data_IF_774938153382
#
_entry.id   IF_774938153382
#
_cell.length_a   1.000
_cell.length_b   1.000
_cell.length_c   1.000
_cell.angle_alpha   90.00
_cell.angle_beta   90.00
_cell.angle_gamma   90.00
#
_symmetry.space_group_name_H-M   'P 1'
#
loop_
_entity.id
_entity.type
_entity.pdbx_description
1 polymer ?
#
# COMPACT_ATOMS: atom_id res chain seq x y z
N UNK A 1 -17.54 -9.92 7.57
CA UNK A 1 -17.91 -8.85 8.20
C UNK A 1 -19.12 -8.08 7.93
N UNK A 2 -19.20 -7.68 9.32
CA UNK A 2 -21.12 -7.00 9.26
C UNK A 2 -20.43 -5.79 10.54
N UNK A 3 -20.88 -4.54 10.35
CA UNK A 3 -20.74 -3.63 11.54
C UNK A 3 -21.01 -3.94 12.69
N UNK A 4 -20.63 -3.81 14.32
CA UNK A 4 -21.34 -3.93 15.57
C UNK A 4 -21.34 -5.32 15.73
N UNK A 5 -20.89 -6.54 15.22
CA UNK A 5 -20.79 -7.32 15.56
C UNK A 5 -19.86 -8.28 16.55
N UNK A 6 -20.29 -8.24 17.50
CA UNK A 6 -19.36 -9.26 18.28
C UNK A 6 -18.50 -9.91 18.25
N UNK A 7 -18.75 -10.78 17.43
CA UNK A 7 -17.61 -11.92 16.82
C UNK A 7 -17.02 -11.12 15.90
N UNK A 8 -16.45 -9.55 15.52
CA UNK A 8 -15.57 -9.24 14.22
C UNK A 8 -13.90 -9.19 15.45
N UNK A 9 -13.47 -9.28 14.36
CA UNK A 9 -12.11 -9.55 14.96
C UNK A 9 -11.42 -8.13 15.81
N UNK A 10 -10.27 -8.29 16.83
CA UNK A 10 -9.97 -7.37 17.88
C UNK A 10 -9.79 -6.14 17.29
N UNK A 11 -9.37 -6.24 15.98
CA UNK A 11 -8.60 -5.07 15.23
C UNK A 11 -9.76 -4.37 14.36
N UNK A 12 -10.69 -5.07 13.92
CA UNK A 12 -12.08 -4.59 13.80
C UNK A 12 -12.69 -3.60 14.66
N UNK A 13 -12.71 -4.15 15.92
CA UNK A 13 -13.52 -3.49 17.03
C UNK A 13 -13.06 -2.73 17.38
N UNK A 14 -11.62 -2.46 17.14
CA UNK A 14 -11.31 -1.15 17.56
C UNK A 14 -11.43 -0.32 16.78
N UNK A 15 -11.06 -1.06 15.23
CA UNK A 15 -11.79 0.25 14.03
C UNK A 15 -12.86 1.01 14.26
N UNK A 16 -14.09 -0.18 14.43
CA UNK A 16 -15.61 0.33 15.23
C UNK A 16 -15.60 1.48 16.30
N UNK A 17 -15.09 1.31 17.39
CA UNK A 17 -14.85 2.57 18.40
C UNK A 17 -14.46 3.24 17.69
N UNK A 18 -13.57 3.69 16.97
CA UNK A 18 -12.43 4.95 16.87
C UNK A 18 -13.10 5.66 15.81
N UNK A 19 -13.65 4.76 14.85
CA UNK A 19 -14.55 5.29 13.47
C UNK A 19 -15.86 4.71 13.32
N UNK A 20 -16.92 5.32 13.65
CA UNK A 20 -17.89 4.86 13.11
C UNK A 20 -18.47 5.10 11.71
N UNK A 21 -19.74 4.39 11.26
CA UNK A 21 -19.91 4.43 10.21
C UNK A 21 -20.58 5.93 9.66
N UNK A 22 -20.96 6.64 10.20
CA UNK A 22 -21.53 7.50 10.34
C UNK A 22 -19.97 8.70 10.03
N UNK A 23 -19.13 8.92 10.99
CA UNK A 23 -17.94 9.29 11.12
C UNK A 23 -17.50 9.18 9.81
N UNK A 24 -17.79 8.00 9.05
CA UNK A 24 -16.72 7.44 7.48
C UNK A 24 -17.43 8.10 6.62
N UNK A 25 -19.00 8.25 6.50
CA UNK A 25 -19.72 8.96 5.97
C UNK A 25 -19.20 10.75 5.68
N UNK A 26 -19.20 11.00 7.36
CA UNK A 26 -19.25 12.35 7.55
C UNK A 26 -16.91 13.15 6.63
N UNK A 27 -16.36 11.89 6.76
CA UNK A 27 -14.72 12.20 6.27
C UNK A 27 -15.15 11.80 4.69
N UNK A 28 -15.86 11.43 4.39
CA UNK A 28 -16.04 11.26 2.75
C UNK A 28 -17.12 11.14 2.27
N UNK A 29 -17.43 12.07 2.34
CA UNK A 29 -19.19 12.39 1.65
C UNK A 29 -19.36 11.99 0.02
N UNK A 30 -18.15 12.62 -0.97
CA UNK A 30 -18.03 12.26 -2.08
C UNK A 30 -17.47 11.15 -2.79
N UNK A 31 -17.69 10.10 -1.60
CA UNK A 31 -16.38 8.81 -2.46
C UNK A 31 -17.29 8.19 -3.26
N UNK A 32 -16.84 7.35 -4.35
CA UNK A 32 -17.23 6.48 -4.61
C UNK A 32 -18.14 5.78 -4.03
N UNK A 33 -19.79 5.32 -4.69
CA UNK A 33 -20.13 3.91 -3.80
C UNK A 33 -19.41 2.93 -3.52
N UNK A 34 -18.95 2.65 -4.58
CA UNK A 34 -17.84 1.07 -4.30
C UNK A 34 -16.87 1.36 -2.71
N UNK A 35 -16.67 2.40 -2.16
CA UNK A 35 -15.90 2.30 -1.09
C UNK A 35 -16.43 2.58 -0.25
N UNK A 36 -17.29 1.39 0.35
CA UNK A 36 -18.61 1.18 1.54
C UNK A 36 -17.65 1.24 2.99
N UNK A 37 -18.35 1.09 4.01
CA UNK A 37 -17.76 1.20 5.41
C UNK A 37 -17.49 -0.44 5.68
N UNK A 38 -18.19 -0.97 5.26
CA UNK A 38 -18.37 -2.67 5.41
C UNK A 38 -17.00 -2.89 4.52
N UNK A 39 -16.74 -2.32 3.46
CA UNK A 39 -15.60 -2.99 2.74
C UNK A 39 -14.27 -2.48 3.11
N UNK A 40 -13.90 -1.20 3.77
CA UNK A 40 -12.94 -1.24 4.43
C UNK A 40 -12.99 -2.02 6.08
N UNK A 41 -13.99 -2.62 6.54
CA UNK A 41 -13.60 -3.40 7.45
C UNK A 41 -13.43 -4.75 7.09
N UNK A 42 -13.93 -5.56 6.25
CA UNK A 42 -13.52 -6.33 5.09
C UNK A 42 -11.90 -6.48 5.34
N UNK A 43 -11.67 -5.07 4.69
CA UNK A 43 -9.83 -5.10 4.19
C UNK A 43 -9.24 -5.31 5.73
N UNK A 44 -9.26 -4.11 6.62
CA UNK A 44 -8.94 -4.33 8.13
C UNK A 44 -9.39 -5.50 8.44
N UNK A 45 -10.04 -6.75 8.61
CA UNK A 45 -10.21 -7.48 9.04
C UNK A 45 -9.36 -9.23 8.52
N UNK A 46 -9.00 -8.92 7.23
CA UNK A 46 -7.74 -9.90 6.16
C UNK A 46 -6.22 -9.15 7.01
N UNK A 47 -6.40 -8.31 7.31
CA UNK A 47 -4.98 -7.98 7.87
C UNK A 47 -5.07 -7.18 9.15
N UNK A 48 -4.68 -8.31 10.31
CA UNK A 48 -4.76 -8.13 11.58
C UNK A 48 -3.70 -6.97 12.35
N UNK A 49 -2.57 -6.76 11.62
CA UNK A 49 -1.72 -6.08 12.07
C UNK A 49 -2.05 -4.60 11.94
N UNK A 50 -3.36 -4.34 10.95
CA UNK A 50 -3.46 -3.10 10.54
C UNK A 50 -4.74 -2.85 12.09
N UNK A 51 -4.43 -1.33 12.69
CA UNK A 51 -4.87 -1.25 14.16
C UNK A 51 -4.79 -2.52 14.77
N UNK A 52 -3.42 -3.54 15.11
CA UNK A 52 -3.35 -4.13 16.00
C UNK A 52 -3.78 -4.35 17.27
N UNK A 53 -3.22 -5.32 18.16
CA UNK A 53 -3.26 -4.66 19.66
C UNK A 53 -1.73 -5.34 19.93
N UNK A 54 -1.07 -4.63 21.09
CA UNK A 54 -0.03 -4.31 21.80
C UNK A 54 0.29 -5.23 22.87
N UNK A 55 1.24 -5.93 23.44
CA UNK A 55 1.16 -6.38 24.74
C UNK A 55 2.55 -5.74 24.97
N UNK A 56 3.18 -4.63 25.15
CA UNK A 56 3.85 -3.39 25.15
C UNK A 56 3.55 -2.31 26.10
N UNK A 57 1.94 -2.49 26.01
CA UNK A 57 1.79 -1.23 26.72
C UNK A 57 1.32 0.21 26.00
N UNK A 58 1.57 -0.14 24.66
CA UNK A 58 0.87 0.87 24.02
C UNK A 58 -0.42 1.16 23.79
N UNK A 59 -0.52 2.42 23.53
CA UNK A 59 -1.99 2.63 23.68
C UNK A 59 -2.37 2.36 21.82
N UNK A 60 -3.27 0.90 21.61
CA UNK A 60 -3.67 0.53 20.56
C UNK A 60 -4.58 1.74 20.09
N UNK A 61 -5.41 2.09 20.82
CA UNK A 61 -6.68 2.82 20.09
C UNK A 61 -6.22 4.24 19.45
N UNK A 62 -5.34 5.01 20.21
CA UNK A 62 -4.42 6.03 19.86
C UNK A 62 -3.67 5.65 18.47
N UNK A 63 -2.64 4.75 18.59
CA UNK A 63 -2.34 4.42 17.43
C UNK A 63 -3.02 4.40 15.95
N UNK A 64 -4.26 3.32 16.55
CA UNK A 64 -5.62 2.99 15.40
C UNK A 64 -5.89 4.77 14.97
N UNK A 65 -6.00 5.42 15.69
CA UNK A 65 -6.71 7.26 15.43
C UNK A 65 -5.52 7.10 14.53
N UNK A 66 -4.46 7.57 14.53
CA UNK A 66 -3.31 7.91 13.75
C UNK A 66 -3.08 7.68 12.55
N UNK A 67 -3.09 6.34 12.70
CA UNK A 67 -2.21 5.13 11.45
C UNK A 67 -4.01 5.36 10.58
N UNK A 68 -5.32 5.95 10.89
CA UNK A 68 -6.60 6.14 9.88
C UNK A 68 -6.38 7.00 9.44
N UNK A 69 -6.18 8.02 10.36
CA UNK A 69 -6.09 9.35 10.08
C UNK A 69 -4.49 9.19 8.76
N UNK A 70 -3.51 9.50 9.05
CA UNK A 70 -2.44 9.07 7.97
C UNK A 70 -2.94 8.60 6.64
N UNK A 71 -3.78 7.29 6.52
CA UNK A 71 -4.18 6.39 5.68
C UNK A 71 -5.15 6.86 4.50
N UNK A 72 -6.22 8.03 5.82
CA UNK A 72 -7.34 8.71 5.05
C UNK A 72 -6.47 10.07 4.05
N UNK A 73 -5.31 10.66 4.86
CA UNK A 73 -4.62 11.67 4.29
C UNK A 73 -4.06 11.47 2.78
N UNK A 74 -3.64 9.92 2.76
CA UNK A 74 -3.10 9.77 1.53
C UNK A 74 -4.03 9.33 0.51
N UNK A 75 -5.42 8.67 1.06
CA UNK A 75 -6.32 8.39 0.36
C UNK A 75 -7.36 9.66 -0.62
N UNK A 76 -6.91 10.88 -0.03
CA UNK A 76 -7.25 12.26 -0.60
C UNK A 76 -6.44 12.30 -1.79
N UNK A 77 -4.87 12.45 -1.52
CA UNK A 77 -3.97 12.41 -2.49
C UNK A 77 -4.17 11.60 -3.48
N UNK A 78 -3.96 10.30 -3.60
CA UNK A 78 -4.38 9.25 -4.12
C UNK A 78 -5.42 8.76 -5.27
N UNK A 79 -6.40 9.38 -4.75
CA UNK A 79 -8.15 9.11 -5.33
C UNK A 79 -8.79 9.80 -5.21
N UNK A 80 -9.09 11.36 -4.40
CA UNK A 80 -9.34 12.71 -4.46
C UNK A 80 -9.75 13.26 -5.61
N UNK A 81 -10.96 13.58 -5.49
CA UNK A 81 -10.90 14.86 -6.93
C UNK A 81 -10.19 15.82 -6.69
N UNK A 82 -9.87 16.09 -5.75
CA UNK A 82 -9.32 17.50 -5.43
C UNK A 82 -9.50 18.78 -6.49
N UNK A 83 -10.87 18.83 -6.55
CA UNK A 83 -11.24 20.10 -7.38
C UNK A 83 -11.83 20.87 -6.28
N UNK A 84 -10.93 22.81 -5.94
CA UNK A 84 -11.36 23.79 -5.43
C UNK A 84 -12.91 23.67 -5.49
N UNK A 85 -13.17 24.05 -6.81
CA UNK A 85 -14.70 24.22 -6.58
C UNK A 85 -16.06 23.25 -7.11
N UNK A 86 -15.65 21.52 -6.32
CA UNK A 86 -16.50 21.02 -6.31
C UNK A 86 -17.61 21.28 -5.23
N UNK A 87 -18.94 21.07 -5.92
CA UNK A 87 -20.07 21.30 -4.90
C UNK A 87 -20.42 20.05 -4.90
N UNK A 88 -21.48 19.58 -4.18
CA UNK A 88 -22.54 18.61 -3.88
C UNK A 88 -23.37 18.27 -4.92
N UNK A 89 -23.82 19.35 -5.39
CA UNK A 89 -24.77 19.67 -6.97
C UNK A 89 -23.84 18.74 -8.30
N UNK A 90 -22.88 19.39 -8.26
CA UNK A 90 -22.14 18.86 -8.97
C UNK A 90 -21.64 17.57 -9.37
N UNK A 91 -21.03 17.17 -7.42
CA UNK A 91 -20.24 15.46 -7.59
C UNK A 91 -22.15 14.52 -7.57
N UNK A 92 -23.21 15.14 -7.99
CA UNK A 92 -24.28 14.11 -7.66
C UNK A 92 -24.59 13.79 -9.06
N UNK A 93 -24.23 14.81 -10.17
CA UNK A 93 -24.20 14.66 -11.65
C UNK A 93 -23.46 13.11 -12.08
N UNK A 94 -22.63 12.73 -11.31
CA UNK A 94 -21.82 11.37 -11.48
C UNK A 94 -22.70 9.99 -10.76
N UNK A 95 -23.19 9.37 -11.17
CA UNK A 95 -24.16 8.30 -10.58
C UNK A 95 -23.39 7.59 -9.93
N UNK A 96 -21.85 6.99 -9.57
CA UNK A 96 -21.35 6.45 -8.94
C UNK A 96 -20.78 7.47 -7.89
N UNK A 97 -20.96 8.58 -7.59
CA UNK A 97 -20.99 9.49 -6.30
C UNK A 97 -22.25 9.79 -5.47
N UNK A 98 -23.24 9.82 -6.53
CA UNK A 98 -24.86 10.28 -5.98
C UNK A 98 -25.31 9.55 -4.91
N UNK A 99 -25.55 10.00 -3.39
CA UNK A 99 -25.48 8.39 -2.18
C UNK A 99 -25.97 9.86 -0.90
N UNK A 100 -27.02 9.08 -0.73
CA UNK A 100 -27.48 9.50 0.72
C UNK A 100 -27.02 10.58 1.60
N UNK A 101 -25.67 10.55 1.94
CA UNK A 101 -24.77 11.16 2.53
C UNK A 101 -24.62 13.14 1.92
N UNK A 102 -24.03 12.76 0.60
CA UNK A 102 -23.98 14.06 0.15
C UNK A 102 -25.45 14.76 -0.56
N UNK A 103 -26.47 13.99 -0.23
CA UNK A 103 -27.72 15.01 -0.52
C UNK A 103 -28.15 15.26 0.51
N UNK A 104 -27.68 15.21 1.70
CA UNK A 104 -27.52 16.17 2.98
C UNK A 104 -26.56 17.72 3.05
N UNK A 105 -25.94 17.48 2.46
CA UNK A 105 -24.77 18.98 2.09
C UNK A 105 -25.53 20.11 1.32
N UNK A 106 -25.12 21.31 1.89
CA UNK A 106 -25.76 22.77 1.06
C UNK A 106 -25.24 21.98 -0.24
N UNK A 107 -26.47 22.44 -1.45
CA UNK A 107 -26.03 22.25 -2.74
C UNK A 107 -24.53 22.12 -3.54
N UNK A 108 -24.63 24.00 -3.33
CA UNK A 108 -24.17 24.65 -4.10
C UNK A 108 -22.93 25.41 -3.38
N UNK A 109 -22.84 24.72 -1.87
CA UNK A 109 -21.40 24.65 -0.94
C UNK A 109 -20.00 24.09 -1.36
N UNK A 110 -18.48 24.68 -1.69
CA UNK A 110 -17.41 23.93 -2.26
C UNK A 110 -17.71 23.31 -1.18
N UNK A 111 -16.98 21.91 -1.63
CA UNK A 111 -16.85 20.83 -0.28
C UNK A 111 -15.09 20.97 -0.48
N UNK A 112 -14.70 21.07 0.77
CA UNK A 112 -13.48 21.03 1.48
C UNK A 112 -12.24 19.94 0.90
N UNK A 113 -11.43 20.28 0.48
CA UNK A 113 -10.54 19.47 -0.63
C UNK A 113 -10.01 17.80 0.37
N UNK A 114 -10.11 17.98 1.36
CA UNK A 114 -9.58 17.02 2.45
C UNK A 114 -10.69 16.18 2.63
N UNK A 115 -12.13 16.54 2.47
CA UNK A 115 -13.16 15.75 2.03
C UNK A 115 -13.37 15.19 0.82
N UNK A 116 -13.03 15.20 -0.14
CA UNK A 116 -13.01 14.80 -1.25
C UNK A 116 -11.87 13.27 -1.48
N UNK A 117 -11.29 12.80 -0.83
CA UNK A 117 -10.65 11.38 -0.84
C UNK A 117 -11.85 10.37 -1.50
N UNK A 118 -11.11 9.05 -2.27
CA UNK A 118 -11.93 8.06 -2.37
C UNK A 118 -12.72 8.08 -3.59
N UNK A 119 -12.77 9.64 -4.28
CA UNK A 119 -13.15 9.60 -5.82
C UNK A 119 -13.24 8.57 -7.11
N UNK A 120 -11.91 8.30 -7.31
CA UNK A 120 -11.41 7.30 -8.10
C UNK A 120 -11.20 6.19 -7.44
N UNK A 121 -11.83 5.24 -8.96
CA UNK A 121 -10.76 3.73 -8.74
C UNK A 121 -10.22 3.30 -9.07
N UNK A 122 -10.14 3.92 -10.00
CA UNK A 122 -9.43 3.79 -11.21
C UNK A 122 -8.23 4.76 -11.80
N UNK A 123 -7.03 4.55 -11.86
CA UNK A 123 -6.13 5.98 -12.61
C UNK A 123 -6.78 6.20 -13.29
N UNK A 124 -6.82 7.81 -13.75
CA UNK A 124 -7.70 8.45 -14.40
C UNK A 124 -7.06 8.49 -15.62
N UNK A 125 -7.31 8.25 -16.74
CA UNK A 125 -7.19 8.25 -17.85
C UNK A 125 -7.18 6.44 -18.34
N UNK A 126 -6.90 5.43 -17.55
CA UNK A 126 -6.67 4.33 -17.72
C UNK A 126 -8.16 3.92 -17.63
N UNK A 127 -8.36 2.51 -18.95
CA UNK A 127 -9.52 2.03 -18.92
C UNK A 127 -9.03 0.18 -18.76
N UNK A 128 -9.74 -0.86 -18.37
CA UNK A 128 -9.60 -2.11 -18.18
C UNK A 128 -9.50 -2.94 -19.72
N UNK A 129 -8.24 -3.58 -19.90
CA UNK A 129 -7.77 -4.28 -21.25
C UNK A 129 -7.27 -3.30 -21.95
N UNK A 130 -6.98 -1.70 -22.14
CA UNK A 130 -6.77 -1.01 -22.98
C UNK A 130 -5.60 -0.41 -22.89
N UNK A 131 -4.23 -0.54 -22.13
CA UNK A 131 -3.52 -0.20 -22.06
C UNK A 131 -2.30 -1.06 -22.11
N UNK A 132 -1.54 -0.84 -22.86
CA UNK A 132 -0.14 -2.16 -23.29
C UNK A 132 0.87 -0.54 -22.93
N UNK A 133 2.06 -0.74 -22.43
CA UNK A 133 3.12 -0.82 -21.71
C UNK A 133 3.72 0.42 -20.78
N UNK A 134 2.68 0.72 -19.66
CA UNK A 134 2.59 1.69 -18.70
C UNK A 134 3.44 0.84 -17.72
N UNK A 135 2.56 0.59 -16.96
CA UNK A 135 2.51 -0.04 -15.68
C UNK A 135 2.88 -1.42 -15.07
N UNK A 136 4.19 -1.89 -16.21
CA UNK A 136 4.11 -3.15 -16.32
C UNK A 136 5.79 -3.87 -16.63
N UNK A 137 6.17 -4.73 -15.94
CA UNK A 137 7.20 -5.62 -15.67
C UNK A 137 7.41 -6.90 -16.21
N UNK A 138 7.14 -6.98 -17.49
CA UNK A 138 6.48 -8.20 -17.84
C UNK A 138 7.74 -9.06 -19.57
N UNK A 139 9.11 -8.43 -19.42
CA UNK A 139 9.97 -8.30 -20.22
C UNK A 139 11.71 -9.06 -19.91
N UNK A 140 11.94 -10.21 -20.07
CA UNK A 140 13.57 -10.27 -19.71
C UNK A 140 14.28 -8.96 -19.49
N UNK A 141 14.55 -8.70 -18.55
CA UNK A 141 15.40 -7.74 -18.26
C UNK A 141 15.14 -6.76 -17.70
N UNK A 142 13.77 -5.92 -17.66
CA UNK A 142 13.01 -5.43 -16.60
C UNK A 142 13.09 -5.78 -15.26
N UNK A 143 13.89 -5.12 -14.32
CA UNK A 143 14.37 -5.80 -13.04
C UNK A 143 14.45 -7.09 -13.14
N UNK A 144 15.82 -7.99 -13.21
CA UNK A 144 16.24 -8.99 -12.66
C UNK A 144 15.16 -10.16 -13.06
N UNK A 145 13.87 -10.33 -11.56
CA UNK A 145 13.33 -11.50 -11.33
C UNK A 145 11.68 -11.10 -11.70
N UNK A 146 11.13 -10.05 -11.70
CA UNK A 146 9.98 -9.85 -11.26
C UNK A 146 9.21 -10.65 -12.52
N UNK A 147 9.16 -10.28 -13.74
CA UNK A 147 8.79 -10.66 -15.38
C UNK A 147 8.36 -12.67 -14.87
N UNK A 148 9.40 -12.78 -14.08
CA UNK A 148 9.56 -14.50 -13.70
C UNK A 148 8.09 -14.92 -12.81
N UNK A 149 8.58 -14.10 -11.55
CA UNK A 149 7.80 -14.54 -10.22
C UNK A 149 6.46 -13.96 -10.32
N UNK A 150 6.21 -12.38 -11.14
CA UNK A 150 4.93 -12.09 -11.36
C UNK A 150 4.48 -11.50 -12.04
N UNK A 151 4.37 -12.61 -12.87
CA UNK A 151 4.11 -12.91 -14.60
C UNK A 151 2.99 -11.80 -15.14
N UNK A 152 3.10 -11.06 -16.30
CA UNK A 152 1.60 -10.28 -16.63
C UNK A 152 0.88 -11.15 -17.45
N UNK A 153 -0.56 -11.05 -16.80
CA UNK A 153 -1.19 -11.50 -17.90
C UNK A 153 -1.31 -10.91 -19.37
N UNK A 154 -1.75 -11.79 -20.32
CA UNK A 154 -2.17 -11.13 -21.72
C UNK A 154 -3.61 -10.86 -22.06
N UNK A 155 -3.95 -9.57 -22.79
CA UNK A 155 -5.42 -9.69 -23.25
C UNK A 155 -5.39 -10.66 -24.29
N UNK A 156 -6.94 -10.85 -25.25
CA UNK A 156 -7.17 -11.71 -25.98
C UNK A 156 -6.50 -11.45 -27.26
N UNK A 157 -5.47 -10.16 -27.29
CA UNK A 157 -4.92 -10.14 -28.38
C UNK A 157 -3.51 -9.99 -27.92
N UNK A 158 -3.17 -10.99 -27.66
CA UNK A 158 -1.82 -11.35 -27.16
C UNK A 158 -0.92 -10.46 -26.31
N UNK A 159 -1.49 -9.17 -26.08
CA UNK A 159 -0.65 -7.99 -25.87
C UNK A 159 -0.20 -8.43 -24.30
N UNK A 160 0.48 -7.56 -23.49
CA UNK A 160 0.69 -7.81 -22.12
C UNK A 160 -0.81 -6.16 -21.44
N UNK A 161 -1.29 -6.88 -20.37
CA UNK A 161 -1.69 -5.71 -19.95
C UNK A 161 -1.21 -5.00 -18.73
N UNK A 162 -1.53 -3.61 -18.59
CA UNK A 162 -0.90 -2.78 -17.56
C UNK A 162 -1.51 -2.88 -16.53
N UNK A 163 -0.88 -2.45 -15.23
CA UNK A 163 -1.21 -2.90 -13.47
C UNK A 163 -1.07 -1.38 -13.35
N UNK A 164 -2.03 -0.49 -13.97
CA UNK A 164 -2.16 0.94 -13.68
C UNK A 164 -3.08 1.08 -12.10
N UNK A 165 -2.85 1.93 -11.72
CA UNK A 165 -3.63 2.44 -10.06
C UNK A 165 -4.76 2.09 -10.02
N UNK A 166 -5.36 1.00 -9.00
CA UNK A 166 -6.21 0.53 -8.64
C UNK A 166 -6.29 0.83 -6.98
N UNK A 167 -8.33 0.94 -6.76
CA UNK A 167 -8.43 1.01 -5.51
C UNK A 167 -7.70 2.23 -4.46
N UNK A 168 -8.04 2.53 -3.26
CA UNK A 168 -7.61 3.33 -2.29
C UNK A 168 -6.41 4.10 -2.15
N UNK A 169 -5.01 2.79 -2.67
CA UNK A 169 -4.41 3.49 -2.40
C UNK A 169 -3.32 3.62 -3.79
N UNK A 170 -4.37 3.66 -5.16
CA UNK A 170 -3.74 3.35 -6.21
C UNK A 170 -2.64 2.37 -6.62
N UNK A 171 -2.78 0.95 -6.40
CA UNK A 171 -2.07 -0.03 -6.36
C UNK A 171 -1.77 -0.26 -7.84
N UNK A 172 -0.29 -0.12 -8.17
CA UNK A 172 0.04 -0.64 -9.63
C UNK A 172 1.04 -1.12 -9.28
N UNK A 173 1.57 -1.99 -10.79
CA UNK A 173 2.37 -2.49 -11.01
C UNK A 173 2.34 -4.19 -10.65
N UNK A 174 2.36 -5.23 -11.65
CA UNK A 174 2.02 -6.18 -11.59
C UNK A 174 3.05 -7.11 -10.17
N UNK A 175 4.40 -7.01 -10.33
CA UNK A 175 5.13 -6.70 -8.87
C UNK A 175 4.07 -6.77 -7.20
N UNK A 176 3.45 -5.19 -7.32
CA UNK A 176 2.32 -5.15 -5.89
C UNK A 176 1.40 -6.38 -6.10
N UNK A 177 1.07 -6.22 -7.18
CA UNK A 177 -0.62 -7.03 -7.63
C UNK A 177 -0.58 -8.76 -6.92
N UNK A 178 0.81 -9.13 -7.64
CA UNK A 178 1.27 -10.55 -7.40
C UNK A 178 1.38 -11.10 -5.90
N UNK A 179 2.27 -10.20 -5.33
CA UNK A 179 2.23 -10.46 -3.79
C UNK A 179 0.80 -10.56 -3.06
N UNK A 180 0.18 -9.13 -3.41
CA UNK A 180 -1.16 -9.01 -2.54
C UNK A 180 -1.77 -10.18 -3.31
N UNK A 181 -2.00 -10.56 -4.29
CA UNK A 181 -2.91 -11.83 -4.87
C UNK A 181 -2.08 -12.98 -3.87
N UNK A 182 -1.18 -13.14 -3.73
CA UNK A 182 -0.47 -14.32 -2.67
C UNK A 182 -0.48 -13.96 -1.35
N UNK A 183 -1.16 -12.81 -0.61
CA UNK A 183 -1.42 -12.69 0.68
C UNK A 183 -2.68 -12.50 0.77
N UNK A 184 -3.12 -12.73 0.16
CA UNK A 184 -4.57 -12.91 0.36
C UNK A 184 -5.24 -14.80 0.16
N UNK A 185 -4.96 -15.30 -1.03
CA UNK A 185 -5.30 -16.30 -1.75
C UNK A 185 -4.01 -17.87 -1.91
N UNK A 186 -3.22 -17.99 -1.83
CA UNK A 186 -1.66 -18.21 -1.81
C UNK A 186 -1.63 -18.62 -3.25
N UNK A 187 -1.91 -17.76 -3.98
CA UNK A 187 -1.60 -17.28 -5.70
C UNK A 187 -1.68 -16.00 -6.16
N UNK A 188 -0.45 -16.19 -7.10
CA UNK A 188 -0.02 -14.73 -7.54
C UNK A 188 -0.84 -14.29 -8.53
N UNK A 189 -1.57 -15.43 -9.74
CA UNK A 189 -2.12 -15.10 -10.53
C UNK A 189 -3.55 -14.59 -10.70
N UNK A 190 -4.86 -14.74 -9.60
CA UNK A 190 -5.66 -14.53 -9.33
C UNK A 190 -5.94 -12.76 -9.60
N UNK A 191 -5.20 -12.05 -9.31
CA UNK A 191 -5.07 -10.51 -9.66
C UNK A 191 -3.98 -9.99 -10.40
N UNK A 192 -3.21 -11.10 -10.79
CA UNK A 192 -1.93 -10.50 -12.44
C UNK A 192 -3.20 -10.69 -13.20
N UNK A 193 -4.01 -11.95 -13.40
CA UNK A 193 -5.00 -12.11 -14.42
C UNK A 193 -5.89 -11.01 -14.65
N UNK A 194 -6.64 -10.50 -13.31
CA UNK A 194 -8.04 -9.87 -12.74
C UNK A 194 -7.24 -8.26 -12.20
N UNK A 195 -6.64 -8.10 -13.16
CA UNK A 195 -6.11 -6.80 -11.88
C UNK A 195 -7.65 -6.22 -11.64
N UNK A 196 -8.66 -6.13 -12.85
CA UNK A 196 -9.86 -5.07 -12.21
C UNK A 196 -10.42 -5.28 -10.74
N UNK A 197 -10.18 -6.57 -10.10
CA UNK A 197 -10.72 -6.91 -8.96
C UNK A 197 -10.53 -6.20 -7.90
N UNK A 198 -9.70 -5.73 -8.13
CA UNK A 198 -9.22 -4.73 -6.93
C UNK A 198 -9.86 -3.44 -6.98
N UNK A 199 -10.15 -2.70 -7.72
CA UNK A 199 -11.44 -1.66 -7.51
C UNK A 199 -12.45 -2.15 -7.65
N UNK A 200 -13.16 -3.30 -7.96
CA UNK A 200 -14.86 -3.42 -7.77
C UNK A 200 -15.58 -4.56 -7.36
N UNK A 201 -14.49 -4.63 -6.20
CA UNK A 201 -14.65 -5.61 -4.69
C UNK A 201 -14.08 -4.73 -3.46
N UNK A 202 -14.50 -5.47 -2.56
CA UNK A 202 -13.64 -5.14 -1.26
C UNK A 202 -12.50 -4.92 -1.12
N UNK A 203 -11.75 -5.54 -1.76
CA UNK A 203 -10.33 -5.39 -2.36
C UNK A 203 -9.64 -3.89 -2.69
N UNK A 204 -10.81 -2.89 -2.90
CA UNK A 204 -10.57 -1.20 -2.93
C UNK A 204 -9.64 -0.96 -1.80
N UNK A 205 -10.19 -1.46 -0.60
CA UNK A 205 -10.31 -1.06 0.45
C UNK A 205 -8.44 -2.05 0.94
N UNK A 206 -8.43 -3.41 0.89
CA UNK A 206 -7.61 -4.41 1.25
C UNK A 206 -6.63 -4.48 0.75
N UNK A 207 -6.00 -3.66 -0.70
CA UNK A 207 -5.02 -3.70 -0.91
C UNK A 207 -4.36 -2.41 -0.23
N UNK A 208 -4.64 -1.25 0.29
CA UNK A 208 -4.51 -0.45 0.96
C UNK A 208 -3.95 -0.69 1.87
N UNK A 209 -4.96 -1.02 2.92
CA UNK A 209 -4.24 -2.19 3.97
C UNK A 209 -3.53 -3.23 3.84
N UNK A 210 -3.10 -3.61 3.37
CA UNK A 210 -2.34 -4.63 2.96
C UNK A 210 -0.80 -4.05 2.41
N UNK A 211 -0.63 -3.05 1.77
CA UNK A 211 0.31 -2.31 1.43
C UNK A 211 1.01 -1.49 2.60
N UNK A 212 -0.36 -0.84 4.02
CA UNK A 212 0.04 -0.42 4.89
C UNK A 212 1.03 -1.24 5.94
N UNK A 213 0.55 -2.82 6.03
CA UNK A 213 1.48 -3.31 6.77
C UNK A 213 2.60 -4.21 6.05
N UNK A 214 2.43 -4.52 4.79
CA UNK A 214 3.50 -6.18 4.22
C UNK A 214 4.61 -4.80 4.63
N UNK A 215 6.17 -5.11 4.63
CA UNK A 215 7.16 -4.58 4.54
C UNK A 215 7.94 -4.94 3.21
N UNK A 216 8.28 -3.69 2.92
CA UNK A 216 9.22 -3.91 1.33
C UNK A 216 10.06 -3.02 1.39
N UNK A 217 11.21 -4.08 1.91
CA UNK A 217 13.03 -3.49 2.36
C UNK A 217 13.67 -2.69 1.20
N UNK A 218 14.07 -2.00 1.71
CA UNK A 218 14.71 -1.25 2.82
C UNK A 218 13.51 -0.38 3.39
N UNK A 219 12.28 -0.25 3.02
CA UNK A 219 11.29 0.42 3.12
C UNK A 219 10.53 -0.23 4.62
N UNK A 220 9.95 0.02 5.54
CA UNK A 220 9.30 -0.33 6.41
C UNK A 220 7.69 -0.44 6.28
N UNK A 221 6.98 -1.52 6.94
CA UNK A 221 5.60 -1.07 6.90
C UNK A 221 5.12 0.83 7.37
N UNK A 222 4.40 0.96 6.71
CA UNK A 222 3.79 2.34 7.37
C UNK A 222 3.21 2.20 8.50
N UNK A 223 2.99 0.88 9.14
CA UNK A 223 2.51 0.46 10.65
C UNK A 223 4.12 0.95 11.39
N UNK A 224 4.72 0.37 10.87
CA UNK A 224 5.88 0.80 11.76
C UNK A 224 6.10 1.98 12.27
N UNK A 225 5.79 3.03 11.37
CA UNK A 225 6.55 4.20 11.45
C UNK A 225 5.37 5.03 12.61
N UNK A 226 4.17 4.55 12.50
CA UNK A 226 3.00 4.88 13.08
C UNK A 226 2.76 4.52 14.75
N UNK A 227 3.15 3.26 15.31
CA UNK A 227 3.56 2.94 16.38
C UNK A 227 4.47 2.76 16.59
N UNK A 228 5.28 3.56 16.22
CA UNK A 228 6.40 3.84 16.89
C UNK A 228 7.69 2.45 17.11
N UNK A 229 7.28 1.44 16.20
CA UNK A 229 8.80 -0.01 16.23
C UNK A 229 9.41 0.88 15.15
N UNK A 230 9.34 1.51 14.06
CA UNK A 230 10.55 1.83 13.73
C UNK A 230 11.32 2.82 14.45
N UNK A 231 12.67 2.79 15.07
CA UNK A 231 13.71 3.40 15.60
C UNK A 231 14.96 3.53 14.90
N UNK A 232 14.81 5.01 14.38
CA UNK A 232 15.61 5.48 13.06
C UNK A 232 17.55 5.18 14.03
N UNK A 233 18.15 4.59 13.21
CA UNK A 233 19.48 4.63 13.40
C UNK A 233 20.12 6.15 12.93
N UNK A 234 21.85 5.65 13.05
CA UNK A 234 22.56 6.76 12.68
C UNK A 234 22.49 7.19 11.00
N UNK A 235 22.36 5.80 9.75
CA UNK A 235 22.31 5.61 8.35
C UNK A 235 20.63 6.38 8.23
N UNK A 236 19.44 6.12 9.21
CA UNK A 236 18.55 6.71 8.97
C UNK A 236 18.31 8.23 9.25
N UNK A 237 19.20 8.49 10.49
CA UNK A 237 19.38 10.16 10.81
C UNK A 237 19.83 10.79 9.57
N UNK A 238 21.25 10.29 9.23
CA UNK A 238 22.23 11.20 8.43
C UNK A 238 21.35 10.86 6.62
N UNK A 239 20.39 10.52 6.56
CA UNK A 239 19.40 10.81 5.56
C UNK A 239 18.18 11.30 5.70
N UNK A 240 18.47 12.05 6.96
CA UNK A 240 17.19 13.08 7.20
C UNK A 240 15.81 11.74 7.66
N UNK A 241 15.42 10.53 7.93
CA UNK A 241 14.35 9.86 7.72
C UNK A 241 14.37 10.38 9.86
N UNK A 242 12.68 10.64 9.81
CA UNK A 242 12.16 10.66 10.92
C UNK A 242 10.99 10.32 10.94
N UNK A 243 10.46 10.28 12.35
CA UNK A 243 8.45 9.19 12.78
C UNK A 243 8.14 10.33 12.31
N UNK A 244 7.51 10.10 11.72
CA UNK A 244 5.89 11.33 11.02
C UNK A 244 5.03 11.01 9.66
N UNK A 245 4.33 11.79 9.64
CA UNK A 245 3.78 11.75 8.06
C UNK A 245 4.58 11.90 7.33
N UNK A 246 5.73 12.71 7.61
CA UNK A 246 6.59 12.77 6.11
C UNK A 246 7.45 11.08 5.43
N UNK A 247 7.42 10.19 6.98
CA UNK A 247 8.28 8.99 6.39
C UNK A 247 6.93 8.13 5.90
N UNK A 248 5.69 7.99 6.11
CA UNK A 248 4.76 7.62 5.31
C UNK A 248 4.73 8.11 3.98
N UNK A 249 4.86 9.32 3.59
CA UNK A 249 5.02 10.15 2.23
C UNK A 249 5.92 9.19 1.77
N UNK A 250 7.20 9.56 2.23
CA UNK A 250 8.31 8.68 1.47
C UNK A 250 8.13 6.96 1.16
N UNK A 251 7.45 6.42 1.74
CA UNK A 251 7.47 4.85 1.79
C UNK A 251 6.65 4.72 0.32
N UNK A 252 5.24 5.49 0.03
CA UNK A 252 4.45 5.77 -0.76
C UNK A 252 4.95 5.97 -2.05
N UNK A 253 5.55 6.88 -2.22
CA UNK A 253 6.06 7.71 -3.35
C UNK A 253 7.33 8.48 -3.17
N UNK A 254 8.08 8.16 -2.26
CA UNK A 254 9.40 9.13 -2.01
C UNK A 254 10.28 9.34 -3.44
N UNK A 255 10.70 8.66 -4.09
CA UNK A 255 11.46 8.85 -5.51
C UNK A 255 10.26 9.68 -6.32
N UNK A 256 9.37 10.15 -6.18
CA UNK A 256 8.96 11.52 -6.86
C UNK A 256 8.69 12.60 -6.58
N UNK A 257 8.41 12.12 -4.95
CA UNK A 257 7.36 13.63 -3.95
C UNK A 257 8.44 14.08 -3.08
N UNK A 258 9.32 13.56 -2.94
CA UNK A 258 10.84 13.43 -1.42
C UNK A 258 12.20 13.97 -2.00
N UNK A 259 13.06 14.50 -1.21
CA UNK A 259 14.48 14.60 -1.34
C UNK A 259 15.26 15.52 -2.17
N UNK A 260 13.69 16.22 -2.81
CA UNK A 260 14.27 17.61 -3.74
C UNK A 260 14.90 18.56 -2.99
N UNK A 261 14.77 18.64 -1.63
CA UNK A 261 15.63 19.58 -0.47
C UNK A 261 14.47 21.06 -0.73
N UNK A 262 14.34 21.94 0.26
CA UNK A 262 13.71 23.06 -0.19
C UNK A 262 12.09 22.77 0.26
N UNK A 263 11.04 23.14 -0.10
CA UNK A 263 9.84 23.54 0.20
C UNK A 263 9.12 21.91 -0.53
N UNK A 264 8.52 21.82 0.21
CA UNK A 264 7.29 20.60 0.01
C UNK A 264 6.59 20.64 -1.47
N UNK A 265 7.06 19.09 -2.00
CA UNK A 265 5.65 19.17 -3.37
C UNK A 265 4.55 19.52 -2.88
N UNK A 266 3.38 19.86 -4.49
CA UNK A 266 1.96 20.30 -4.03
C UNK A 266 1.38 18.91 -3.49
N UNK A 267 1.64 17.97 -4.07
CA UNK A 267 1.53 16.68 -3.71
C UNK A 267 0.89 16.51 -1.85
N UNK A 268 2.21 16.77 -1.85
CA UNK A 268 2.78 16.53 -0.28
C UNK A 268 2.01 17.71 0.68
N UNK A 269 1.88 18.96 0.21
CA UNK A 269 0.93 20.23 0.58
C UNK A 269 -0.15 19.69 1.26
N UNK A 270 -0.66 18.94 -0.60
CA UNK A 270 -2.14 18.32 0.02
C UNK A 270 -2.50 17.08 0.98
N UNK A 271 -1.43 16.04 0.95
CA UNK A 271 -1.20 15.15 2.28
C UNK A 271 -1.09 16.06 3.71
N UNK A 272 -0.13 16.83 3.76
CA UNK A 272 0.12 17.65 4.98
C UNK A 272 -1.20 17.77 5.57
N UNK A 273 -1.82 19.09 4.47
CA UNK A 273 -3.37 19.55 4.70
C UNK A 273 -4.57 18.41 5.24
N UNK A 274 -4.60 17.52 4.31
CA UNK A 274 -5.60 16.33 4.69
C UNK A 274 -5.09 15.83 6.00
N UNK A 275 -3.79 15.35 6.32
CA UNK A 275 -3.87 15.18 7.60
C UNK A 275 -3.52 15.61 8.55
N UNK A 276 -3.82 16.76 8.84
CA UNK A 276 -3.88 18.20 10.23
C UNK A 276 -5.43 17.47 10.35
N UNK A 277 -6.24 18.05 9.07
CA UNK A 277 -7.79 18.04 8.90
C UNK A 277 -8.12 16.00 9.53
N UNK A 278 -7.76 15.11 8.65
CA UNK A 278 -7.78 14.05 9.14
C UNK A 278 -7.61 13.47 10.78
N UNK A 279 -6.46 14.31 11.51
CA UNK A 279 -6.00 14.27 12.74
C UNK A 279 -7.09 14.76 13.70
N UNK A 280 -7.13 15.92 13.64
CA UNK A 280 -8.49 17.16 13.87
C UNK A 280 -10.06 16.11 14.44
N UNK A 281 -10.03 15.33 13.11
CA UNK A 281 -11.57 14.90 13.06
C UNK A 281 -11.34 13.03 13.96
N UNK A 282 -10.45 12.54 13.57
CA UNK A 282 -10.18 11.04 14.63
C UNK A 282 -9.36 11.98 15.69
N UNK A 283 -9.51 12.51 16.82
CA UNK A 283 -8.57 13.41 17.94
C UNK A 283 -7.47 13.05 18.03
N UNK A 284 -6.11 12.77 17.19
CA UNK A 284 -5.04 12.47 17.23
C UNK A 284 -4.47 14.15 17.31
N UNK A 285 -3.60 13.35 18.27
CA UNK A 285 -2.79 14.86 18.50
C UNK A 285 -1.49 14.39 17.90
N UNK A 286 -0.66 15.78 16.99
CA UNK A 286 0.58 15.38 16.31
C UNK A 286 1.01 16.69 17.28
N UNK A 287 2.29 15.83 17.48
CA UNK A 287 3.20 16.33 18.43
C UNK A 287 4.16 17.54 17.41
N UNK A 288 4.81 18.73 18.51
CA UNK A 288 4.95 19.50 17.83
C UNK A 288 6.49 19.56 16.58
N UNK A 289 7.03 18.67 17.24
CA UNK A 289 8.39 17.88 16.61
C UNK A 289 7.57 16.65 15.26
N UNK A 290 6.57 16.26 15.27
CA UNK A 290 6.35 15.48 13.94
C UNK A 290 6.37 15.88 12.55
N UNK A 291 7.69 15.36 11.77
CA UNK A 291 8.09 15.58 10.50
C UNK A 291 6.68 15.59 9.27
N UNK A 292 5.53 16.19 9.00
CA UNK A 292 4.52 16.34 8.36
C UNK A 292 4.83 15.99 7.28
N UNK A 293 5.89 16.74 6.62
CA UNK A 293 6.34 16.13 5.08
C UNK A 293 7.48 15.64 4.72
N UNK A 294 7.92 15.46 3.47
CA UNK A 294 9.46 14.94 3.22
C UNK A 294 10.64 15.08 2.30
N UNK A 295 10.40 17.03 2.16
CA UNK A 295 11.08 17.71 1.08
C UNK A 295 12.59 16.70 1.24
N UNK A 296 13.00 17.29 2.56
CA UNK A 296 14.78 17.15 2.70
C UNK A 296 14.93 15.10 3.52
N UNK A 297 13.61 14.33 3.15
CA UNK A 297 14.19 12.64 3.42
C UNK A 297 14.83 12.40 2.19
N UNK A 298 15.92 11.74 2.66
CA UNK A 298 16.64 10.98 1.47
C UNK A 298 16.12 9.55 1.28
N UNK A 299 15.68 8.63 2.51
CA UNK A 299 15.24 7.62 2.37
C UNK A 299 15.61 6.74 2.70
N UNK A 300 15.03 5.51 3.09
CA UNK A 300 15.71 4.17 3.60
C UNK A 300 16.41 3.29 2.46
N UNK A 301 17.62 2.87 2.73
CA UNK A 301 18.81 1.91 2.46
C UNK A 301 19.02 1.20 3.19
N UNK A 302 20.36 0.14 2.64
CA UNK A 302 20.97 -0.95 2.99
C UNK A 302 21.34 -0.34 4.46
N UNK A 303 21.38 -1.45 5.77
CA UNK A 303 21.64 -0.89 6.50
C UNK A 303 20.65 0.10 7.46
N UNK A 304 20.05 1.09 7.10
CA UNK A 304 18.82 1.53 7.73
C UNK A 304 17.93 0.80 8.97
N UNK A 305 17.45 1.23 9.88
CA UNK A 305 16.77 0.25 11.31
C UNK A 305 15.69 -0.43 10.87
N UNK A 306 15.04 0.12 9.70
CA UNK A 306 13.72 -0.29 8.70
C UNK A 306 14.40 -1.97 7.43
N UNK A 307 15.80 -1.45 7.55
CA UNK A 307 15.87 -2.45 6.24
C UNK A 307 16.08 -3.99 6.91
N UNK A 308 15.24 -4.73 7.55
CA UNK A 308 14.70 -6.19 7.77
C UNK A 308 15.43 -6.91 6.78
N UNK A 309 15.98 -7.64 7.18
CA UNK A 309 16.79 -9.00 6.38
C UNK A 309 15.59 -10.23 6.22
N UNK A 310 14.22 -9.73 5.52
CA UNK A 310 12.83 -10.76 5.82
C UNK A 310 13.38 -11.47 4.28
N UNK A 311 14.20 -10.73 2.99
CA UNK A 311 13.80 -11.97 2.08
C UNK A 311 15.30 -12.35 1.76
N UNK A 312 15.43 -13.49 0.95
CA UNK A 312 15.78 -14.36 0.36
C UNK A 312 16.66 -14.37 -0.69
N UNK A 313 17.92 -14.09 -0.87
CA UNK A 313 18.94 -14.15 -2.15
C UNK A 313 20.05 -15.12 -2.64
N UNK A 314 20.55 -15.48 -3.68
CA UNK A 314 21.78 -16.10 -3.12
C UNK A 314 22.92 -16.21 -2.52
N UNK A 315 23.21 -16.31 -2.13
CA UNK A 315 24.33 -16.32 -0.93
C UNK A 315 25.86 -16.40 -1.99
N UNK A 316 26.80 -15.33 -2.46
CA UNK A 316 27.38 -14.68 -3.37
C UNK A 316 28.86 -14.95 -2.53
N UNK A 317 28.40 -16.00 -1.45
CA UNK A 317 30.20 -15.77 -0.91
C UNK A 317 30.74 -17.19 -1.02
N UNK A 318 32.08 -17.30 -0.33
CA UNK A 318 32.54 -18.75 -0.82
C UNK A 318 33.08 -19.34 0.80
N UNK A 319 32.69 -20.59 0.41
CA UNK A 319 32.56 -21.40 2.09
C UNK A 319 33.22 -22.44 1.59
N UNK A 320 34.71 -22.78 2.30
CA UNK A 320 35.70 -23.85 2.68
C UNK A 320 36.44 -23.79 0.56
N UNK A 321 36.56 -22.56 0.20
CA UNK A 321 37.61 -22.65 -1.31
C UNK A 321 35.98 -23.05 -2.26
N UNK A 322 34.76 -23.22 -2.22
CA UNK A 322 33.58 -23.64 -3.07
C UNK A 322 32.62 -22.14 -2.63
N UNK A 323 32.20 -21.63 -4.05
CA UNK A 323 30.79 -20.85 -4.13
C UNK A 323 30.08 -21.24 -3.19
N UNK A 324 29.09 -20.75 -2.17
CA UNK A 324 28.38 -21.22 -1.30
C UNK A 324 26.80 -21.37 -2.26
N UNK A 325 26.10 -22.80 -1.77
CA UNK A 325 24.87 -23.74 -2.48
C UNK A 325 24.03 -23.01 -1.74
N UNK A 326 23.19 -21.73 -1.30
CA UNK A 326 22.41 -21.60 -0.19
C UNK A 326 21.93 -20.52 -0.37
N UNK A 327 20.58 -20.45 -0.28
CA UNK A 327 20.17 -18.85 -0.35
C UNK A 327 20.55 -18.46 1.27
N UNK A 328 20.59 -16.94 1.00
CA UNK A 328 20.60 -16.11 2.44
C UNK A 328 19.69 -14.81 2.69
N UNK A 329 19.51 -14.54 4.23
CA UNK A 329 18.91 -13.39 4.52
C UNK A 329 19.78 -12.52 3.28
N UNK A 330 18.50 -11.29 2.92
CA UNK A 330 19.11 -9.90 2.52
C UNK A 330 17.99 -8.86 2.91
N UNK A 331 18.12 -7.52 2.60
CA UNK A 331 17.95 -6.74 2.94
C UNK A 331 16.78 -5.58 2.04
N UNK A 332 17.03 -5.85 0.66
CA UNK A 332 16.26 -5.84 -0.36
C UNK A 332 15.47 -6.71 -0.89
N UNK A 333 13.93 -6.25 -1.39
CA UNK A 333 13.18 -7.00 -1.74
C UNK A 333 13.70 -8.14 -3.20
N UNK A 334 13.33 -9.30 -2.55
CA UNK A 334 13.13 -10.82 -3.57
C UNK A 334 12.25 -11.25 -3.69
N UNK A 335 11.83 -12.20 -4.65
CA UNK A 335 10.70 -12.98 -4.77
C UNK A 335 10.43 -13.70 -3.47
N UNK A 336 11.53 -14.06 -2.98
CA UNK A 336 11.16 -15.23 -1.98
C UNK A 336 11.74 -14.50 -0.14
N UNK A 337 10.95 -15.04 0.38
CA UNK A 337 10.96 -14.38 1.95
C UNK A 337 11.02 -15.41 3.02
N UNK A 338 11.73 -15.54 4.13
CA UNK A 338 11.53 -16.43 4.98
C UNK A 338 10.33 -16.56 6.18
N UNK A 339 9.30 -15.41 5.92
CA UNK A 339 8.35 -15.66 6.51
C UNK A 339 6.92 -16.08 5.61
N UNK A 340 7.50 -16.54 4.50
CA UNK A 340 6.42 -17.54 3.60
C UNK A 340 7.00 -19.06 3.95
N UNK A 341 6.33 -19.99 4.33
CA UNK A 341 6.92 -21.12 4.51
C UNK A 341 7.19 -21.95 3.15
N UNK A 342 8.19 -22.63 2.80
CA UNK A 342 8.86 -22.79 1.72
C UNK A 342 9.57 -22.39 0.95
N UNK A 343 9.26 -21.17 1.04
CA UNK A 343 10.62 -20.11 -0.09
C UNK A 343 12.15 -20.28 0.60
N UNK A 344 12.41 -20.78 1.45
CA UNK A 344 14.19 -21.06 1.20
C UNK A 344 14.15 -22.24 0.43
N UNK A 345 13.18 -22.94 0.20
CA UNK A 345 13.43 -24.20 -0.91
C UNK A 345 13.22 -23.60 -1.92
N UNK A 346 12.17 -22.84 -2.56
CA UNK A 346 12.14 -22.61 -3.96
C UNK A 346 13.31 -21.40 -4.13
N UNK A 347 13.86 -20.84 -3.43
CA UNK A 347 15.10 -20.31 -3.52
C UNK A 347 16.41 -20.79 -4.10
N UNK A 348 16.60 -21.99 -3.14
CA UNK A 348 17.65 -22.55 -3.32
C UNK A 348 17.11 -23.37 -4.55
N UNK A 349 16.07 -23.94 -5.20
CA UNK A 349 15.49 -24.71 -6.27
C UNK A 349 15.64 -23.76 -7.31
N UNK A 350 15.26 -22.19 -7.35
CA UNK A 350 15.47 -21.30 -8.54
C UNK A 350 17.14 -21.07 -8.33
N UNK A 351 18.25 -20.93 -7.81
CA UNK A 351 19.15 -20.25 -7.87
C UNK A 351 20.24 -21.92 -8.20
N UNK A 352 20.18 -22.90 -7.89
CA UNK A 352 20.94 -24.05 -7.77
C UNK A 352 20.31 -24.93 -8.26
N UNK A 353 18.89 -25.28 -8.62
CA UNK A 353 18.74 -26.71 -9.07
C UNK A 353 18.86 -25.87 -10.77
N UNK A 354 18.87 -27.44 -11.88
CA UNK A 354 19.35 -26.93 -13.24
C UNK A 354 18.19 -26.78 -13.66
N UNK A 355 16.97 -27.00 -13.46
CA UNK A 355 15.17 -26.51 -13.60
C UNK A 355 14.47 -26.72 -12.40
N UNK A 356 14.12 -25.28 -12.67
CA UNK A 356 12.90 -24.91 -11.38
C UNK A 356 11.63 -25.01 -12.73
N UNK A 357 10.53 -26.02 -11.65
CA UNK A 357 9.25 -26.56 -12.37
C UNK A 357 8.21 -25.60 -11.23
N UNK A 358 7.43 -24.51 -12.24
CA UNK A 358 6.31 -24.28 -12.07
C UNK A 358 5.25 -24.29 -12.77
N UNK A 359 4.49 -24.58 -11.85
CA UNK A 359 2.97 -24.94 -12.76
C UNK A 359 3.42 -26.12 -13.85
N UNK A 360 4.14 -27.11 -13.56
CA UNK A 360 4.21 -28.42 -14.59
C UNK A 360 5.16 -27.72 -15.42
N UNK A 361 6.08 -26.59 -15.66
CA UNK A 361 6.27 -25.81 -16.55
C UNK A 361 8.01 -25.57 -16.37
N UNK A 362 8.82 -25.90 -17.03
CA UNK A 362 10.18 -25.24 -16.65
C UNK A 362 10.44 -23.53 -17.32
N UNK A 363 10.18 -23.07 -15.89
CA UNK A 363 10.59 -21.50 -16.22
C UNK A 363 11.66 -21.19 -15.84
N UNK A 364 12.62 -21.88 -15.33
CA UNK A 364 13.97 -21.65 -15.11
C UNK A 364 14.90 -23.04 -15.29
N UNK A 365 15.72 -22.69 -16.57
CA UNK A 365 16.94 -23.91 -17.24
C UNK A 365 18.06 -23.00 -16.81
N UNK A 366 19.13 -23.61 -15.75
CA UNK A 366 19.98 -23.28 -15.10
C UNK A 366 21.20 -24.65 -15.51
N UNK A 367 20.71 -25.27 -16.67
CA UNK A 367 21.51 -26.26 -16.61
C UNK A 367 22.06 -25.93 -18.34
N UNK A 368 22.40 -24.99 -18.76
CA UNK A 368 22.64 -24.36 -20.18
C UNK A 368 23.81 -23.30 -19.73
#
# INVERSE_FOLDING_TARGET
MVPGRAANPSNVRRVEKVLTEAKFDALFPVRSVAYSYVNLLRGIAKFPAYCGDYKDGRDADAICRKLLATSFAHFVQETGANWSSLTPAQARTYPDHNNAVLATLPPDTPIEMWRQGLWFLRESGYEEGSAVGAYQQCTPGSHATNWIFYPCAKNSKGQYIDYFGRGAKQLSWNYNFGPFSDALYGDVNLLLDNPGKVADTWLNFASAVWFAVAPQTPKPPMTWVIDGTWKPNSIDLANNMKPGSGATVYIINGGIECGGGGDERPQVQNRIAAYKKMAEQLSVTIPPDEPLGCANMRGFVQGSAAAVQAYLDKDWSWVNGKPATACKLVDYQMPFSLVTPGDYKRCVDYFYRGQVMYNGQIVVDNTK
#
